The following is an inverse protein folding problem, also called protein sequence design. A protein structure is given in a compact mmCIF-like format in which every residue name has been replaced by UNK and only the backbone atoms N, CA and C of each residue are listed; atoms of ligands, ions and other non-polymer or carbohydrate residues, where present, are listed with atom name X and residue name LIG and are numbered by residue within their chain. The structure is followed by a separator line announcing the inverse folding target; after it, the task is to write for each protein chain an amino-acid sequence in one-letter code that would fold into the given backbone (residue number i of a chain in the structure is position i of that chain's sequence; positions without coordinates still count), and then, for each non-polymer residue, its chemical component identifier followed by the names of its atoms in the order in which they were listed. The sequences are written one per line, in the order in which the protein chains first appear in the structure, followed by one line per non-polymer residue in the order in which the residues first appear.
data_IF_952225006413
#
_entry.id   IF_952225006413
#
_cell.length_a   1.000
_cell.length_b   1.000
_cell.length_c   1.000
_cell.angle_alpha   90.00
_cell.angle_beta   90.00
_cell.angle_gamma   90.00
#
_symmetry.space_group_name_H-M   'P 1'
#
loop_
_entity.id
_entity.type
_entity.pdbx_description
1 polymer ?
#
# COMPACT_ATOMS: atom_id res chain seq x y z
N UNK A 1 -0.11 0.48 9.03
CA UNK A 1 1.35 1.12 9.45
C UNK A 1 0.95 2.59 10.34
N UNK A 2 2.09 3.08 10.98
CA UNK A 2 1.58 4.20 12.16
C UNK A 2 1.99 5.28 10.92
N UNK A 3 1.00 6.89 10.80
CA UNK A 3 0.91 7.56 9.90
C UNK A 3 2.86 8.22 9.93
N UNK A 4 2.91 8.76 11.01
CA UNK A 4 3.89 8.96 11.29
C UNK A 4 5.51 8.32 10.42
N UNK A 5 5.58 7.19 10.30
CA UNK A 5 6.26 6.28 9.46
C UNK A 5 6.13 6.62 7.79
N UNK A 6 4.79 6.54 7.47
CA UNK A 6 4.40 6.81 5.90
C UNK A 6 4.84 8.01 5.76
N UNK A 7 4.93 9.31 6.40
CA UNK A 7 5.30 10.60 6.24
C UNK A 7 7.09 10.54 6.42
N UNK A 8 7.36 9.66 6.99
CA UNK A 8 9.21 9.75 6.77
C UNK A 8 9.56 9.20 5.28
N UNK A 9 8.68 7.73 5.06
CA UNK A 9 8.77 7.32 4.05
C UNK A 9 9.16 8.21 2.50
N UNK A 10 7.93 8.96 2.80
CA UNK A 10 7.28 9.77 1.62
C UNK A 10 8.87 11.00 1.63
N UNK A 11 8.86 12.04 2.87
CA UNK A 11 10.12 12.68 2.76
C UNK A 11 11.66 11.90 2.12
N UNK A 12 11.50 10.88 2.39
CA UNK A 12 13.26 9.80 1.92
C UNK A 12 12.79 9.80 0.26
N UNK A 13 11.30 9.64 -0.17
CA UNK A 13 11.88 9.39 -0.84
C UNK A 13 11.42 10.70 -2.08
N UNK A 14 11.20 11.60 -1.92
CA UNK A 14 11.22 13.23 -1.89
C UNK A 14 12.69 13.87 -2.44
N UNK A 15 13.25 13.27 -0.91
CA UNK A 15 14.72 14.07 -0.94
C UNK A 15 15.46 13.45 -1.68
N UNK A 16 15.45 11.89 -2.25
CA UNK A 16 16.03 10.82 -3.11
C UNK A 16 15.39 11.19 -4.59
N UNK A 17 14.72 12.42 -5.15
CA UNK A 17 14.13 12.72 -6.61
C UNK A 17 13.13 11.48 -6.82
N UNK A 18 12.69 9.97 -5.95
CA UNK A 18 12.08 8.94 -5.89
C UNK A 18 10.35 9.20 -6.20
N UNK A 19 9.99 10.35 -5.57
CA UNK A 19 8.71 10.69 -5.67
C UNK A 19 8.25 11.03 -6.84
N UNK A 20 8.68 11.27 -7.89
CA UNK A 20 8.35 11.44 -9.55
C UNK A 20 7.77 10.49 -10.14
N UNK A 21 8.24 9.00 -9.74
CA UNK A 21 8.09 7.34 -10.73
C UNK A 21 6.82 6.93 -9.30
N UNK A 22 6.93 7.17 -7.66
CA UNK A 22 6.85 6.24 -7.03
C UNK A 22 5.04 6.60 -6.64
N UNK A 23 4.01 5.71 -6.61
CA UNK A 23 3.15 6.09 -5.73
C UNK A 23 2.88 5.32 -4.65
N UNK A 24 2.52 5.87 -3.31
CA UNK A 24 2.55 5.49 -2.15
C UNK A 24 0.72 5.65 -1.88
N UNK A 25 0.63 4.06 -1.84
CA UNK A 25 -0.69 3.71 -1.37
C UNK A 25 -0.39 3.42 0.25
N UNK A 26 -2.07 4.34 1.05
CA UNK A 26 -1.40 3.71 2.46
C UNK A 26 -2.97 3.80 3.47
N UNK A 27 -2.40 2.65 3.71
CA UNK A 27 -4.11 1.88 4.83
C UNK A 27 -2.87 2.22 6.19
N UNK A 28 -3.44 3.12 6.95
CA UNK A 28 -3.22 3.49 8.17
C UNK A 28 -3.77 2.37 9.64
N UNK A 29 -3.13 1.92 10.61
CA UNK A 29 -3.50 1.43 11.57
C UNK A 29 -4.77 2.09 12.11
N UNK A 30 -5.08 2.95 12.59
CA UNK A 30 -6.55 3.77 12.42
C UNK A 30 -7.31 3.80 11.58
N UNK A 31 -7.12 2.79 10.39
CA UNK A 31 -8.56 3.12 9.34
C UNK A 31 -9.26 1.65 9.76
N UNK A 32 -10.10 1.50 8.81
CA UNK A 32 -11.04 0.12 9.36
C UNK A 32 -10.01 -0.81 8.52
N UNK A 33 -10.42 -1.84 9.49
CA UNK A 33 -9.74 -3.11 8.49
C UNK A 33 -9.98 -3.29 7.47
N UNK A 34 -11.06 -3.26 6.15
CA UNK A 34 -12.15 -3.00 4.90
C UNK A 34 -11.08 -2.20 4.13
N UNK A 35 -10.23 -1.58 4.72
CA UNK A 35 -8.93 -1.01 4.07
C UNK A 35 -7.82 -1.24 4.30
N UNK A 36 -7.45 -2.01 5.07
CA UNK A 36 -6.03 -2.26 5.01
C UNK A 36 -6.00 -3.81 4.53
N UNK A 37 -7.41 -4.01 4.09
CA UNK A 37 -7.95 -5.50 3.71
C UNK A 37 -7.78 -5.36 2.00
N UNK A 38 -8.28 -4.05 1.71
CA UNK A 38 -8.53 -3.81 0.16
C UNK A 38 -7.31 -2.84 -0.29
N UNK A 39 -6.33 -2.34 0.51
CA UNK A 39 -5.44 -1.19 0.00
C UNK A 39 -4.07 -2.49 -0.99
N UNK A 40 -3.64 -3.58 -0.62
CA UNK A 40 -3.23 -4.29 -1.47
C UNK A 40 -3.48 -4.09 -2.92
N UNK A 41 -4.72 -4.66 -2.53
CA UNK A 41 -4.98 -5.06 -4.44
C UNK A 41 -5.37 -3.69 -5.07
N UNK A 42 -5.81 -2.36 -4.32
CA UNK A 42 -5.40 -1.41 -5.04
C UNK A 42 -4.22 -0.46 -5.39
N UNK A 43 -3.50 -1.30 -4.66
CA UNK A 43 -1.67 -0.81 -5.40
C UNK A 43 -1.27 -2.00 -6.76
N UNK A 44 -1.71 -2.99 -6.51
CA UNK A 44 -1.78 -3.92 -7.91
C UNK A 44 -2.29 -3.47 -9.06
N UNK A 45 -3.46 -3.02 -9.13
CA UNK A 45 -4.29 -2.46 -10.28
C UNK A 45 -4.00 -1.30 -10.41
N UNK A 46 -2.98 -0.48 -9.68
CA UNK A 46 -2.39 0.52 -10.40
C UNK A 46 -0.85 0.20 -10.99
N UNK A 47 -0.68 -0.36 -10.35
CA UNK A 47 0.66 -1.83 -11.08
C UNK A 47 0.30 -2.20 -12.17
N UNK A 48 -0.91 -2.88 -12.88
CA UNK A 48 -0.92 -3.05 -13.59
C UNK A 48 -1.15 -2.21 -14.73
N UNK A 49 -2.21 -0.89 -14.56
CA UNK A 49 -2.14 0.05 -15.45
C UNK A 49 -0.98 0.34 -16.20
N UNK A 50 -0.01 0.26 -15.27
CA UNK A 50 1.46 0.90 -16.52
C UNK A 50 1.87 -0.82 -16.98
N UNK A 51 1.92 -1.50 -16.18
CA UNK A 51 2.56 -3.38 -16.54
C UNK A 51 1.63 -3.30 -18.27
N UNK A 52 -0.02 -2.97 -18.47
CA UNK A 52 -0.83 -2.86 -19.77
C UNK A 52 -0.18 -1.89 -20.69
N UNK A 53 0.66 -0.65 -20.16
CA UNK A 53 0.94 0.26 -20.89
C UNK A 53 2.21 -0.06 -21.39
N UNK A 54 2.95 -1.36 -21.08
CA UNK A 54 4.29 -1.77 -21.49
C UNK A 54 5.34 -1.73 -20.65
N UNK A 55 5.13 -0.65 -19.86
CA UNK A 55 6.05 -0.24 -18.72
C UNK A 55 6.69 -1.68 -17.58
N UNK A 56 7.51 -1.43 -17.08
CA UNK A 56 8.20 -1.67 -16.31
C UNK A 56 7.78 -1.65 -14.80
N UNK A 57 7.13 -2.33 -13.75
CA UNK A 57 6.67 -1.73 -12.55
C UNK A 57 7.38 -2.80 -11.52
N UNK A 58 7.59 -2.01 -10.46
CA UNK A 58 7.97 -2.64 -9.30
C UNK A 58 6.51 -2.33 -7.85
N UNK A 59 6.28 -3.21 -7.49
CA UNK A 59 5.45 -3.19 -6.23
C UNK A 59 6.00 -3.63 -5.07
N UNK A 60 5.94 -3.29 -3.90
CA UNK A 60 6.01 -3.67 -2.39
C UNK A 60 4.91 -3.76 -1.30
N UNK A 61 4.68 -4.39 -0.56
CA UNK A 61 3.71 -4.80 0.34
C UNK A 61 4.25 -4.60 1.45
N UNK A 62 3.98 -3.66 2.33
CA UNK A 62 4.45 -3.42 4.07
C UNK A 62 3.46 -3.41 4.85
N UNK A 63 2.89 -4.52 5.20
CA UNK A 63 3.54 -5.56 5.11
C UNK A 63 1.99 -6.68 4.84
N UNK A 64 2.23 -8.09 4.46
CA UNK A 64 1.29 -9.18 3.99
C UNK A 64 0.84 -9.59 5.53
N UNK A 65 1.11 -9.78 6.34
CA UNK A 65 0.85 -10.40 7.93
C UNK A 65 -0.19 -9.26 8.29
N UNK A 66 -0.06 -8.33 8.46
CA UNK A 66 -1.12 -7.08 8.41
C UNK A 66 -2.37 -7.78 7.84
N UNK A 67 -2.16 -7.66 6.65
CA UNK A 67 -3.32 -7.82 5.51
C UNK A 67 -3.77 -9.12 6.23
N UNK A 68 -3.10 -10.15 6.15
CA UNK A 68 -4.11 -11.34 6.79
C UNK A 68 -4.93 -11.10 8.07
N UNK A 69 -4.07 -10.22 9.19
CA UNK A 69 -4.96 -10.42 10.29
C UNK A 69 -6.29 -9.38 9.97
N UNK A 70 -5.89 -8.79 9.08
CA UNK A 70 -7.28 -7.91 8.70
C UNK A 70 -8.25 -8.44 7.97
N UNK A 71 -8.10 -9.26 7.53
CA UNK A 71 -8.89 -10.38 6.69
C UNK A 71 -9.35 -11.43 7.32
N UNK A 72 -8.91 -12.14 8.87
CA UNK A 72 -9.02 -12.78 9.57
C UNK A 72 -10.22 -11.79 9.93
N UNK A 73 -10.00 -10.61 11.03
CA UNK A 73 -11.10 -9.89 11.49
C UNK A 73 -12.44 -10.09 10.71
N UNK A 74 -12.40 -9.62 9.38
CA UNK A 74 -13.54 -9.50 8.51
C UNK A 74 -14.17 -10.83 8.58
N UNK A 75 -13.39 -11.86 8.48
CA UNK A 75 -13.75 -13.26 8.43
C UNK A 75 -14.73 -14.07 9.66
N UNK A 76 -14.07 -13.04 10.61
CA UNK A 76 -14.66 -13.76 12.00
C UNK A 76 -16.03 -12.97 12.47
N UNK A 77 -16.02 -11.67 12.00
CA UNK A 77 -17.50 -11.00 12.40
C UNK A 77 -18.54 -11.02 11.11
N UNK A 78 -18.45 -11.92 9.96
CA UNK A 78 -19.37 -12.10 8.71
C UNK A 78 -19.13 -13.89 9.35
#
# INVERSE_FOLDING_TARGET
QKASTVAKLVNTLEKNDALDYSIVVTATASESASLEYIAPYSGTALAEYFMYEGKDVLIVYDDLSKHAVAYRALSLLL
#
